data_IF_335152984566
#
_entry.id   IF_335152984566
#
_cell.length_a   1.000
_cell.length_b   1.000
_cell.length_c   1.000
_cell.angle_alpha   90.00
_cell.angle_beta   90.00
_cell.angle_gamma   90.00
#
_symmetry.space_group_name_H-M   'P 1'
#
loop_
_entity.id
_entity.type
_entity.pdbx_description
1 polymer ?
#
# COMPACT_ATOMS: atom_id res chain seq x y z
N UNK A 1 -2.74 -31.09 -17.36
CA UNK A 1 -3.55 -32.42 -16.51
C UNK A 1 -4.82 -32.54 -17.05
N UNK A 2 -5.94 -33.36 -16.33
CA UNK A 2 -6.93 -34.25 -17.26
C UNK A 2 -7.81 -33.04 -16.18
N UNK A 3 -9.19 -32.65 -16.32
CA UNK A 3 -10.42 -32.18 -15.82
C UNK A 3 -10.93 -33.10 -14.57
N UNK A 4 -10.24 -34.30 -14.12
CA UNK A 4 -10.95 -34.80 -13.52
C UNK A 4 -10.15 -34.84 -12.39
N UNK A 5 -9.11 -34.17 -12.01
CA UNK A 5 -7.33 -33.65 -11.26
C UNK A 5 -8.19 -33.11 -10.36
N UNK A 6 -8.30 -33.64 -8.85
CA UNK A 6 -8.29 -32.69 -7.51
C UNK A 6 -7.69 -31.40 -7.88
N UNK A 7 -8.64 -30.57 -7.06
CA UNK A 7 -8.64 -29.47 -6.86
C UNK A 7 -7.06 -29.31 -5.83
N UNK A 8 -6.55 -30.13 -4.93
CA UNK A 8 -5.44 -29.93 -4.28
C UNK A 8 -4.22 -30.88 -4.91
N UNK A 9 -4.65 -31.12 -5.84
CA UNK A 9 -3.39 -31.55 -6.78
C UNK A 9 -2.34 -30.92 -7.83
N UNK A 10 -3.31 -29.67 -7.76
CA UNK A 10 -2.93 -28.67 -8.51
C UNK A 10 -1.55 -28.09 -8.09
N UNK A 11 -0.82 -27.94 -9.20
CA UNK A 11 0.37 -26.67 -8.54
C UNK A 11 -0.05 -25.29 -8.10
N UNK A 12 0.63 -24.86 -7.12
CA UNK A 12 -0.22 -23.68 -6.62
C UNK A 12 -1.44 -23.24 -5.88
N UNK A 13 -2.07 -24.57 -5.42
CA UNK A 13 -3.39 -24.52 -4.98
C UNK A 13 -3.11 -24.95 -3.11
N UNK A 14 -2.89 -24.25 -2.50
CA UNK A 14 -3.07 -24.64 -1.23
C UNK A 14 -3.79 -25.46 -0.25
N UNK A 15 -3.58 -26.72 0.26
CA UNK A 15 -4.58 -27.93 0.86
C UNK A 15 -5.66 -27.23 1.64
N UNK A 16 -5.24 -26.17 2.55
CA UNK A 16 -6.42 -25.31 2.92
C UNK A 16 -7.44 -24.95 1.82
N UNK A 17 -7.09 -24.25 0.67
CA UNK A 17 -7.80 -23.66 0.26
C UNK A 17 -8.58 -24.29 -0.81
N UNK A 18 -7.51 -25.56 -1.11
CA UNK A 18 -8.49 -26.69 -2.17
C UNK A 18 -9.56 -27.50 -1.17
N UNK A 19 -9.51 -27.41 0.08
CA UNK A 19 -10.84 -27.74 1.02
C UNK A 19 -12.01 -27.27 1.32
N UNK A 20 -11.06 -25.59 1.40
CA UNK A 20 -12.52 -24.32 1.23
C UNK A 20 -13.30 -24.62 -0.63
N UNK A 21 -12.50 -24.78 -1.33
CA UNK A 21 -13.18 -25.07 -2.54
C UNK A 21 -14.08 -26.49 -2.59
N UNK A 22 -13.20 -27.44 -2.40
CA UNK A 22 -14.43 -28.53 -2.28
C UNK A 22 -15.72 -28.05 -1.35
N UNK A 23 -15.85 -27.61 -0.38
CA UNK A 23 -16.80 -27.80 0.69
C UNK A 23 -17.57 -26.65 0.04
N UNK A 24 -17.16 -26.06 -1.37
CA UNK A 24 -17.67 -24.95 -1.94
C UNK A 24 -18.69 -25.39 -3.59
N UNK A 25 -18.08 -26.82 -3.20
CA UNK A 25 -18.68 -27.78 -4.29
C UNK A 25 -17.51 -27.59 -5.82
N UNK A 26 -16.26 -26.88 -5.50
CA UNK A 26 -15.00 -27.15 -6.58
C UNK A 26 -14.32 -28.12 -5.97
N UNK A 27 -14.38 -29.48 -6.74
CA UNK A 27 -13.48 -30.60 -6.31
C UNK A 27 -12.83 -30.67 -7.40
N UNK A 28 -12.96 -30.61 -8.76
CA UNK A 28 -11.97 -30.92 -9.50
C UNK A 28 -11.46 -29.96 -10.20
N UNK A 29 -10.49 -30.20 -10.79
CA UNK A 29 -9.62 -29.00 -11.77
C UNK A 29 -11.00 -28.39 -13.18
N UNK A 30 -11.34 -29.71 -13.19
CA UNK A 30 -12.86 -29.39 -14.79
C UNK A 30 -14.07 -27.97 -13.47
N UNK A 31 -14.33 -28.30 -12.75
CA UNK A 31 -14.60 -27.57 -11.77
C UNK A 31 -14.67 -25.94 -11.86
N UNK A 32 -13.40 -25.56 -11.75
CA UNK A 32 -12.98 -24.43 -11.83
C UNK A 32 -12.53 -24.00 -12.94
N UNK A 33 -12.47 -24.44 -13.99
CA UNK A 33 -12.30 -24.01 -15.53
C UNK A 33 -13.41 -23.46 -16.17
N UNK A 34 -13.04 -22.36 -16.21
CA UNK A 34 -14.20 -20.67 -16.90
C UNK A 34 -14.82 -20.11 -15.95
N UNK A 35 -14.45 -20.54 -14.10
CA UNK A 35 -15.02 -20.17 -13.57
C UNK A 35 -14.85 -18.68 -13.69
N UNK A 36 -15.88 -17.21 -13.14
CA UNK A 36 -15.52 -16.44 -12.90
C UNK A 36 -15.06 -16.09 -11.56
N UNK A 37 -13.99 -15.08 -11.21
CA UNK A 37 -13.26 -14.71 -9.83
C UNK A 37 -14.65 -14.43 -8.69
N UNK A 38 -16.02 -13.99 -9.21
CA UNK A 38 -16.62 -13.43 -8.88
C UNK A 38 -17.63 -14.88 -7.84
N UNK A 39 -17.41 -15.60 -8.46
CA UNK A 39 -18.37 -17.03 -8.14
C UNK A 39 -17.54 -17.84 -7.41
N UNK A 40 -16.59 -17.50 -7.01
CA UNK A 40 -15.28 -18.11 -5.91
C UNK A 40 -15.54 -17.71 -4.64
N UNK A 41 -16.18 -16.36 -4.89
CA UNK A 41 -16.71 -15.89 -3.62
C UNK A 41 -17.16 -16.07 -2.72
N UNK A 42 -18.45 -16.53 -3.07
CA UNK A 42 -19.23 -17.23 -2.86
C UNK A 42 -18.96 -18.54 -1.66
N UNK A 43 -18.02 -19.00 -1.79
CA UNK A 43 -17.30 -20.22 -1.27
C UNK A 43 -16.72 -19.70 0.25
N UNK A 44 -16.91 -20.17 1.41
CA UNK A 44 -17.00 -19.41 2.78
C UNK A 44 -15.50 -19.86 3.00
N UNK A 45 -14.61 -18.64 2.93
CA UNK A 45 -13.24 -18.50 3.46
C UNK A 45 -12.23 -18.14 2.33
N UNK A 46 -12.76 -18.32 0.72
CA UNK A 46 -12.20 -17.53 -0.37
C UNK A 46 -12.24 -16.17 -0.54
N UNK A 47 -11.26 -15.28 -0.30
CA UNK A 47 -11.02 -14.28 -0.80
C UNK A 47 -10.69 -13.91 -2.19
N UNK A 48 -10.53 -12.28 -2.35
CA UNK A 48 -9.82 -11.89 -4.01
C UNK A 48 -8.75 -12.44 -4.03
N UNK A 49 -7.53 -12.67 -3.22
CA UNK A 49 -6.35 -12.95 -3.30
C UNK A 49 -6.72 -14.38 -3.74
N UNK A 50 -6.94 -15.65 -2.54
CA UNK A 50 -6.83 -16.74 -2.97
C UNK A 50 -7.46 -17.22 -4.08
N UNK A 51 -9.07 -16.70 -4.42
CA UNK A 51 -9.10 -17.15 -5.95
C UNK A 51 -8.97 -16.51 -6.90
N UNK A 52 -7.63 -15.41 -6.98
CA UNK A 52 -6.91 -15.32 -8.14
C UNK A 52 -6.37 -16.06 -8.29
N UNK A 53 -5.15 -16.21 -7.16
CA UNK A 53 -4.35 -17.45 -7.30
C UNK A 53 -5.11 -18.84 -7.43
N UNK A 54 -5.82 -19.12 -7.56
CA UNK A 54 -6.37 -20.78 -7.45
C UNK A 54 -6.97 -20.17 -9.15
N UNK A 55 -7.29 -19.10 -9.93
CA UNK A 55 -7.65 -18.98 -11.11
C UNK A 55 -6.27 -18.82 -11.93
N UNK A 56 -5.13 -18.33 -11.45
CA UNK A 56 -3.89 -18.47 -12.13
C UNK A 56 -3.36 -19.93 -11.80
N UNK A 57 -3.35 -20.96 -10.94
CA UNK A 57 -3.31 -22.33 -10.78
C UNK A 57 -3.71 -22.84 -11.73
N UNK A 58 -5.15 -22.81 -11.60
CA UNK A 58 -5.69 -23.40 -12.98
C UNK A 58 -5.62 -23.20 -14.58
N UNK A 59 -5.38 -21.88 -14.71
CA UNK A 59 -4.46 -21.48 -15.86
C UNK A 59 -3.48 -22.19 -16.51
N UNK A 60 -2.21 -21.95 -15.69
CA UNK A 60 -0.82 -22.80 -15.70
C UNK A 60 -1.13 -24.28 -16.23
N UNK A 61 -1.93 -25.13 -15.36
CA UNK A 61 -2.23 -26.27 -15.41
C UNK A 61 -2.95 -26.74 -16.57
N UNK A 62 -3.70 -25.86 -17.04
CA UNK A 62 -4.38 -26.36 -18.76
C UNK A 62 -3.87 -26.08 -19.40
N UNK A 63 -3.24 -24.42 -19.65
CA UNK A 63 -2.18 -23.58 -20.78
C UNK A 63 -0.71 -24.66 -20.31
N UNK A 64 -0.66 -26.11 -20.94
CA UNK A 64 0.72 -26.31 -20.82
C UNK A 64 2.02 -25.76 -21.50
N UNK A 65 2.82 -25.40 -20.84
CA UNK A 65 3.88 -24.69 -21.22
C UNK A 65 3.97 -23.60 -22.27
N UNK A 66 4.09 -22.04 -22.25
CA UNK A 66 4.73 -21.29 -23.21
C UNK A 66 5.43 -19.81 -22.31
N UNK A 67 6.60 -20.15 -21.34
CA UNK A 67 7.34 -18.90 -20.94
C UNK A 67 8.29 -18.15 -21.94
N UNK A 68 7.30 -17.29 -23.16
CA UNK A 68 7.83 -16.12 -23.94
C UNK A 68 7.04 -15.12 -23.58
N UNK A 69 7.49 -13.78 -23.12
CA UNK A 69 9.00 -13.27 -23.61
C UNK A 69 8.66 -12.60 -24.82
N UNK A 70 8.54 -11.27 -24.50
CA UNK A 70 8.38 -10.41 -25.96
C UNK A 70 7.70 -10.06 -26.70
N UNK A 71 7.59 -8.54 -27.35
CA UNK A 71 7.00 -8.09 -28.45
C UNK A 71 5.69 -7.59 -28.44
N UNK A 72 5.00 -5.97 -28.58
CA UNK A 72 5.79 -4.98 -29.20
C UNK A 72 4.99 -4.19 -29.52
N UNK A 73 4.88 -2.80 -30.19
CA UNK A 73 4.41 -2.18 -30.68
C UNK A 73 2.67 -1.35 -30.42
N UNK A 74 2.99 -0.17 -30.70
CA UNK A 74 3.76 0.93 -30.61
C UNK A 74 2.47 2.46 -30.94
N UNK A 75 3.15 3.83 -30.18
CA UNK A 75 2.63 4.93 -30.78
C UNK A 75 3.61 5.44 -30.53
N UNK A 76 5.03 5.95 -31.59
CA UNK A 76 5.95 7.18 -31.37
C UNK A 76 4.79 8.25 -31.71
N UNK A 77 5.17 9.35 -31.27
CA UNK A 77 4.89 10.82 -32.18
C UNK A 77 6.32 11.15 -31.40
N UNK A 78 6.78 11.63 -32.49
CA UNK A 78 8.02 12.91 -32.67
C UNK A 78 7.93 14.08 -32.19
N UNK A 79 8.60 15.08 -31.29
CA UNK A 79 8.90 16.14 -31.57
C UNK A 79 8.68 17.66 -31.36
N UNK A 80 9.29 18.06 -30.57
CA UNK A 80 9.45 19.51 -30.79
C UNK A 80 10.37 19.81 -29.83
N UNK A 81 11.45 20.71 -30.66
CA UNK A 81 12.89 21.36 -30.27
C UNK A 81 12.81 22.88 -29.79
N UNK A 82 13.50 22.85 -28.79
CA UNK A 82 14.18 24.00 -28.70
C UNK A 82 13.97 25.20 -27.85
N UNK A 83 13.90 26.02 -26.87
CA UNK A 83 14.49 27.06 -26.88
C UNK A 83 15.58 27.39 -25.50
N UNK A 84 16.72 28.48 -25.51
CA UNK A 84 17.51 28.46 -24.93
C UNK A 84 17.38 30.06 -24.69
N UNK A 85 18.30 30.27 -22.80
CA UNK A 85 18.01 31.30 -22.72
C UNK A 85 17.08 32.72 -21.62
N UNK A 86 17.60 32.99 -21.12
CA UNK A 86 19.06 33.70 -20.28
C UNK A 86 18.51 34.63 -19.41
N UNK A 87 19.44 34.64 -18.29
CA UNK A 87 19.39 35.48 -17.49
C UNK A 87 18.59 36.62 -17.05
N UNK A 88 17.81 37.06 -16.10
CA UNK A 88 18.73 38.52 -15.15
C UNK A 88 18.22 38.44 -13.84
N UNK A 89 18.92 38.17 -12.88
CA UNK A 89 18.99 39.29 -11.71
C UNK A 89 17.47 39.72 -11.17
N UNK A 90 17.05 39.71 -9.65
CA UNK A 90 17.30 40.94 -8.99
C UNK A 90 17.39 40.75 -7.39
N UNK A 91 18.39 41.39 -7.08
CA UNK A 91 18.98 41.85 -5.66
C UNK A 91 18.16 42.36 -4.59
N UNK A 92 17.63 42.22 -3.81
CA UNK A 92 16.82 43.13 -2.54
C UNK A 92 17.52 42.65 -1.26
N UNK A 93 19.02 43.53 -0.87
CA UNK A 93 19.04 43.30 0.40
C UNK A 93 18.56 44.35 1.42
N UNK A 94 18.89 43.94 2.62
CA UNK A 94 18.01 44.77 4.11
C UNK A 94 16.60 44.28 4.47
N UNK A 95 16.28 44.76 5.97
CA UNK A 95 16.64 45.24 6.86
C UNK A 95 17.17 44.29 7.96
N UNK A 96 17.80 44.75 9.30
CA UNK A 96 18.41 44.31 10.60
C UNK A 96 17.14 44.73 11.12
N UNK A 97 16.55 43.89 12.44
CA UNK A 97 16.32 44.74 13.54
C UNK A 97 15.89 43.81 14.78
N UNK A 98 16.42 44.12 16.01
CA UNK A 98 17.32 43.35 17.05
C UNK A 98 15.95 43.16 17.89
N UNK A 99 16.48 42.12 18.80
CA UNK A 99 16.10 41.75 20.59
C UNK A 99 14.65 42.71 20.98
N UNK A 100 13.97 42.06 21.64
CA UNK A 100 13.49 42.59 23.31
C UNK A 100 12.82 41.33 23.50
N UNK A 101 13.73 41.23 24.75
CA UNK A 101 13.18 40.55 25.89
C UNK A 101 12.23 41.15 26.64
N UNK A 102 11.28 40.76 27.14
CA UNK A 102 11.29 40.64 28.60
C UNK A 102 9.41 40.35 28.88
N UNK A 103 9.29 39.47 30.23
CA UNK A 103 8.14 39.74 30.45
C UNK A 103 6.87 37.54 31.21
N UNK A 104 8.11 37.60 32.56
CA UNK A 104 7.26 36.92 33.10
C UNK A 104 5.74 36.63 33.56
N UNK A 105 4.97 35.91 33.13
CA UNK A 105 3.95 35.52 34.81
C UNK A 105 3.34 33.71 34.91
N UNK A 106 3.40 33.67 35.99
CA UNK A 106 3.14 32.46 36.80
C UNK A 106 1.29 32.41 36.49
N UNK A 107 0.95 31.09 36.19
CA UNK A 107 -0.16 31.16 36.70
C UNK A 107 -0.16 29.42 37.33
N UNK A 108 -0.54 29.22 38.38
CA UNK A 108 -0.57 27.46 38.84
C UNK A 108 -1.98 27.00 38.99
N UNK A 109 -1.88 25.58 38.46
CA UNK A 109 -3.18 25.04 37.88
C UNK A 109 -2.81 23.39 38.48
N UNK A 110 -2.75 22.95 39.16
CA UNK A 110 -2.72 21.20 39.66
C UNK A 110 -4.02 21.25 39.92
N UNK A 111 -4.46 20.11 39.03
CA UNK A 111 -5.04 19.34 39.41
C UNK A 111 -5.00 18.18 38.75
N UNK A 112 -5.12 16.63 39.45
CA UNK A 112 -4.76 15.13 38.93
C UNK A 112 -6.15 14.73 39.00
N UNK A 113 -6.32 13.52 37.97
CA UNK A 113 -6.86 12.37 38.35
C UNK A 113 -8.67 12.51 37.72
N UNK A 114 -9.03 12.13 36.40
CA UNK A 114 -9.89 10.84 36.93
C UNK A 114 -10.45 10.21 35.38
N UNK A 115 -9.87 9.07 35.38
CA UNK A 115 -10.45 7.65 34.81
C UNK A 115 -10.44 7.81 32.83
N UNK A 116 -9.92 6.77 32.13
CA UNK A 116 -10.50 6.05 31.65
C UNK A 116 -10.57 6.15 29.77
N UNK A 117 -9.62 4.96 29.58
CA UNK A 117 -9.47 4.25 28.42
C UNK A 117 -8.59 3.73 27.77
N UNK A 118 -8.74 2.26 28.44
CA UNK A 118 -7.62 1.40 28.81
C UNK A 118 -8.59 0.77 27.52
N UNK A 119 -8.06 0.63 25.94
CA UNK A 119 -8.14 -0.21 25.30
C UNK A 119 -6.86 -1.12 24.85
N UNK A 120 -6.31 -1.69 25.80
CA UNK A 120 -5.52 -2.60 25.91
C UNK A 120 -6.32 -4.34 25.19
N UNK A 121 -5.64 -3.87 23.48
CA UNK A 121 -5.72 -5.19 23.02
C UNK A 121 -4.46 -5.60 22.66
N UNK A 122 -4.07 -6.40 23.75
CA UNK A 122 -2.93 -7.11 23.74
C UNK A 122 -3.88 -8.50 23.08
N UNK A 123 -3.13 -8.30 22.08
CA UNK A 123 -3.71 -10.03 21.05
C UNK A 123 -2.39 -10.53 21.23
N UNK A 124 -1.99 -11.18 22.12
CA UNK A 124 -0.86 -12.31 22.42
C UNK A 124 -1.73 -13.31 21.63
N UNK A 125 -1.11 -13.46 20.08
CA UNK A 125 -0.81 -14.63 19.37
C UNK A 125 0.63 -15.17 19.03
N UNK A 126 0.28 -16.23 19.85
CA UNK A 126 1.48 -16.95 19.32
C UNK A 126 1.57 -17.63 18.58
N UNK A 127 2.41 -17.00 17.35
CA UNK A 127 2.54 -17.66 16.30
C UNK A 127 3.43 -16.94 15.33
N UNK A 128 4.92 -17.85 15.46
CA UNK A 128 6.09 -16.76 14.44
C UNK A 128 6.46 -17.62 13.30
N UNK A 129 5.16 -17.94 12.69
CA UNK A 129 5.17 -17.94 11.13
C UNK A 129 3.57 -17.73 10.37
N UNK A 130 2.96 -16.82 11.08
CA UNK A 130 1.89 -16.22 10.59
C UNK A 130 2.17 -15.11 9.47
N UNK A 131 1.38 -14.88 8.42
CA UNK A 131 1.62 -13.70 7.98
C UNK A 131 0.73 -12.58 8.30
N UNK A 132 0.96 -11.28 8.26
CA UNK A 132 0.48 -10.47 8.87
C UNK A 132 -0.87 -9.82 8.36
N UNK A 133 -2.04 -9.51 8.63
CA UNK A 133 -2.96 -9.11 8.34
C UNK A 133 -2.56 -7.43 7.85
N UNK A 134 -3.82 -7.32 6.33
CA UNK A 134 -3.77 -5.79 6.34
C UNK A 134 -3.73 -4.70 7.06
N UNK A 135 -4.40 -5.27 8.33
CA UNK A 135 -4.70 -4.15 9.28
C UNK A 135 -3.58 -3.82 10.12
N UNK A 136 -2.63 -5.02 10.49
CA UNK A 136 -1.48 -5.04 11.38
C UNK A 136 -0.58 -4.19 10.17
N UNK A 137 -0.51 -4.57 9.08
CA UNK A 137 0.20 -3.72 7.63
C UNK A 137 -0.02 -2.28 8.28
N UNK A 138 -1.27 -1.65 8.34
CA UNK A 138 -1.85 -0.51 7.55
C UNK A 138 -1.14 -0.03 9.08
N UNK A 139 -1.19 -0.64 10.63
CA UNK A 139 -0.94 -0.11 11.46
C UNK A 139 0.48 0.52 11.68
N UNK A 140 1.11 -0.77 11.67
CA UNK A 140 2.98 -0.99 11.03
C UNK A 140 3.46 0.48 10.17
N UNK A 141 2.78 0.16 8.86
CA UNK A 141 3.25 1.90 8.20
C UNK A 141 2.85 3.16 8.73
N UNK A 142 1.77 3.29 9.45
CA UNK A 142 1.04 4.38 10.42
C UNK A 142 2.27 4.49 11.17
N UNK A 143 2.61 3.60 12.32
CA UNK A 143 3.95 3.83 13.03
C UNK A 143 5.15 4.39 12.86
N UNK A 144 5.25 3.79 11.64
CA UNK A 144 6.92 3.84 11.33
C UNK A 144 7.38 4.56 10.17
N UNK A 145 6.34 5.16 9.28
CA UNK A 145 6.29 5.50 8.26
C UNK A 145 6.82 7.01 8.66
N UNK A 146 6.37 7.98 9.58
CA UNK A 146 6.87 9.84 9.87
C UNK A 146 7.67 9.76 10.44
N UNK A 147 8.51 8.90 11.44
CA UNK A 147 9.79 8.44 11.72
C UNK A 147 10.92 8.43 10.82
N UNK A 148 10.34 7.27 9.89
CA UNK A 148 11.16 6.88 8.64
C UNK A 148 11.74 8.08 7.36
N UNK A 149 10.75 8.50 7.37
CA UNK A 149 10.68 9.43 6.10
C UNK A 149 10.92 10.99 6.46
N UNK A 150 10.72 11.61 8.34
CA UNK A 150 10.92 12.68 7.99
C UNK A 150 9.87 13.73 8.59
N UNK A 151 8.97 13.43 7.79
CA UNK A 151 7.80 14.39 7.53
C UNK A 151 6.52 13.88 8.26
N UNK A 152 5.90 14.69 8.18
CA UNK A 152 4.46 14.75 8.62
C UNK A 152 3.23 13.16 8.34
N UNK A 153 3.06 12.28 8.42
CA UNK A 153 2.04 11.37 7.75
C UNK A 153 0.35 11.96 7.24
N UNK A 154 0.07 12.50 6.20
CA UNK A 154 -1.15 12.49 5.93
C UNK A 154 -2.16 11.19 5.96
N UNK A 155 -1.52 10.56 5.49
CA UNK A 155 -2.05 9.22 5.24
C UNK A 155 -1.29 7.26 4.65
N UNK A 156 -2.67 6.78 4.70
CA UNK A 156 -2.13 5.50 4.30
C UNK A 156 -3.07 5.14 3.02
N UNK A 157 -2.53 5.14 1.82
CA UNK A 157 -3.49 5.33 0.71
C UNK A 157 -3.38 3.60 -0.01
N UNK A 158 -2.73 3.30 0.34
CA UNK A 158 -2.83 1.88 -0.55
C UNK A 158 -2.03 0.81 0.34
N UNK A 159 -2.51 -0.40 0.51
CA UNK A 159 -1.60 -1.83 1.26
C UNK A 159 -2.21 -2.67 0.26
N UNK A 160 -1.28 -3.53 -0.17
CA UNK A 160 -1.01 -4.53 -1.36
C UNK A 160 -0.41 -5.94 -0.82
N UNK A 161 -0.58 -7.08 -0.82
CA UNK A 161 0.21 -8.12 -0.72
C UNK A 161 0.49 -8.77 -1.51
N UNK A 162 1.95 -8.63 -2.05
CA UNK A 162 2.83 -9.05 -3.32
C UNK A 162 3.28 -10.66 -2.94
N UNK A 163 2.49 -11.44 -2.16
CA UNK A 163 3.58 -12.66 -1.92
C UNK A 163 4.55 -12.75 -1.25
N UNK A 164 5.15 -12.66 -1.06
CA UNK A 164 6.52 -12.52 -0.14
C UNK A 164 6.55 -11.49 0.64
N UNK A 165 5.80 -10.38 1.03
CA UNK A 165 5.66 -9.34 1.97
C UNK A 165 3.93 -8.65 1.33
N UNK A 166 4.61 -7.27 1.81
CA UNK A 166 3.40 -6.14 1.08
C UNK A 166 4.12 -5.25 0.87
N UNK A 167 3.69 -4.08 -0.10
CA UNK A 167 3.51 -3.10 -0.45
C UNK A 167 2.44 -1.95 -0.11
N UNK A 168 2.97 -1.02 0.26
CA UNK A 168 2.22 -0.29 1.39
C UNK A 168 2.20 1.25 0.18
N UNK A 169 1.49 2.12 0.43
CA UNK A 169 1.83 3.29 -0.12
C UNK A 169 1.11 4.15 0.98
N UNK A 170 2.40 5.37 0.96
CA UNK A 170 1.55 6.43 2.10
C UNK A 170 1.87 7.55 1.68
N UNK A 171 1.08 9.00 1.90
CA UNK A 171 1.09 10.55 2.14
C UNK A 171 1.62 11.10 2.98
N UNK A 172 2.66 11.61 3.00
CA UNK A 172 3.39 12.73 3.50
C UNK A 172 3.41 13.87 3.25
N UNK A 173 3.30 14.65 4.29
CA UNK A 173 3.09 16.64 3.73
C UNK A 173 5.02 17.03 3.89
N UNK A 174 5.78 16.84 3.09
CA UNK A 174 6.69 17.50 2.82
C UNK A 174 6.82 19.15 3.10
N UNK A 175 6.23 19.41 2.78
CA UNK A 175 6.16 21.28 2.94
C UNK A 175 4.36 21.74 2.96
N UNK A 176 4.35 22.28 4.25
CA UNK A 176 3.31 23.05 4.35
C UNK A 176 3.07 24.19 3.53
N UNK A 177 2.06 24.75 3.03
CA UNK A 177 1.20 26.27 2.93
C UNK A 177 0.43 26.48 3.14
N UNK A 178 0.22 28.03 3.35
CA UNK A 178 -1.16 28.90 3.06
C UNK A 178 -1.84 28.87 2.03
N UNK A 179 -2.86 28.67 1.65
CA UNK A 179 -3.89 27.66 2.78
C UNK A 179 -3.68 26.18 2.79
N UNK A 180 -4.02 25.26 4.32
CA UNK A 180 -2.82 24.39 3.90
C UNK A 180 -3.48 23.07 2.51
N UNK A 181 -4.88 23.67 1.63
CA UNK A 181 -5.01 22.66 0.39
C UNK A 181 -3.96 22.70 -0.45
N UNK A 182 -2.98 24.16 -0.05
CA UNK A 182 -1.94 23.62 -1.43
C UNK A 182 -0.82 23.03 -0.58
N UNK A 183 -1.06 22.49 0.12
CA UNK A 183 0.49 21.68 0.97
C UNK A 183 1.14 20.60 -0.57
N UNK A 184 2.24 20.53 -0.09
CA UNK A 184 3.19 19.87 -1.16
C UNK A 184 2.92 18.23 -0.45
N UNK A 185 2.72 17.20 -0.99
CA UNK A 185 2.18 15.83 -0.59
C UNK A 185 3.58 15.34 -1.42
N UNK A 186 4.25 14.25 -0.69
CA UNK A 186 5.37 13.01 -1.15
C UNK A 186 4.24 11.50 -1.06
N UNK A 187 4.31 11.36 -2.10
CA UNK A 187 3.83 9.75 -1.90
C UNK A 187 4.87 8.49 -2.09
N UNK A 188 4.93 7.89 -1.15
CA UNK A 188 5.79 6.65 -0.75
C UNK A 188 5.58 5.35 -0.71
N UNK A 189 6.69 4.58 -1.30
CA UNK A 189 5.64 3.18 -1.19
C UNK A 189 6.69 2.63 0.03
N UNK A 190 6.30 2.01 0.57
CA UNK A 190 7.23 1.10 1.39
C UNK A 190 7.03 -0.66 1.29
N UNK A 191 8.30 -1.10 1.72
CA UNK A 191 7.95 -2.32 1.70
C UNK A 191 8.22 -3.28 2.94
N UNK A 192 7.25 -4.03 3.04
CA UNK A 192 7.19 -5.05 4.44
C UNK A 192 7.48 -6.31 4.14
N UNK A 193 8.23 -6.99 5.21
CA UNK A 193 8.10 -8.64 5.34
C UNK A 193 6.62 -8.93 5.45
N UNK A 194 6.57 -10.29 5.59
CA UNK A 194 5.86 -11.45 5.89
C UNK A 194 5.01 -10.78 7.43
N UNK A 195 5.59 -10.09 8.48
CA UNK A 195 5.86 -10.24 9.87
C UNK A 195 5.28 -8.78 9.68
N UNK A 196 4.96 -7.88 8.80
CA UNK A 196 4.64 -6.22 9.03
C UNK A 196 6.05 -5.28 9.42
N UNK A 197 7.30 -6.20 8.97
CA UNK A 197 8.34 -5.21 9.23
C UNK A 197 9.02 -4.34 8.18
N UNK A 198 8.99 -2.77 8.29
CA UNK A 198 9.47 -1.99 7.13
C UNK A 198 11.17 -2.55 6.89
N UNK A 199 11.06 -3.25 5.65
CA UNK A 199 12.35 -3.82 4.76
C UNK A 199 12.87 -2.79 3.68
N UNK A 200 11.90 -1.70 3.05
CA UNK A 200 12.15 -0.86 2.63
C UNK A 200 11.30 0.32 2.48
N UNK A 201 12.01 1.56 1.64
CA UNK A 201 11.22 2.71 1.31
C UNK A 201 11.52 3.73 0.03
N UNK A 202 11.17 3.98 -0.53
CA UNK A 202 11.25 4.82 -1.51
C UNK A 202 9.77 5.89 -2.16
N UNK A 203 10.42 7.12 -2.39
CA UNK A 203 9.37 8.11 -3.06
C UNK A 203 9.19 7.98 -4.58
N UNK A 204 7.79 7.93 -4.51
CA UNK A 204 7.34 7.45 -6.11
C UNK A 204 6.79 8.64 -6.47
N UNK A 205 6.76 9.31 -5.97
CA UNK A 205 6.03 10.76 -6.86
C UNK A 205 5.86 12.07 -5.92
N UNK A 206 5.31 13.45 -6.09
CA UNK A 206 5.58 14.46 -5.35
C UNK A 206 4.69 15.24 -5.89
N UNK A 207 3.40 15.88 -5.38
CA UNK A 207 2.00 16.29 -5.97
C UNK A 207 2.10 18.01 -4.73
N UNK A 208 0.98 18.56 -5.49
CA UNK A 208 0.22 19.25 -4.48
C UNK A 208 -0.57 19.20 -3.81
N UNK A 209 -1.65 19.40 -2.85
CA UNK A 209 -3.22 18.91 -2.41
C UNK A 209 -3.72 19.44 -3.28
N UNK A 210 -4.23 20.54 -3.99
CA UNK A 210 -5.43 20.47 -4.91
C UNK A 210 -5.21 19.80 -6.14
N UNK A 211 -4.20 19.39 -6.81
CA UNK A 211 -3.86 18.49 -7.92
C UNK A 211 -4.30 17.25 -7.59
N UNK A 212 -4.61 16.76 -6.18
CA UNK A 212 -5.27 15.10 -5.97
C UNK A 212 -6.83 14.69 -6.26
N UNK A 213 -7.42 15.92 -6.55
CA UNK A 213 -8.59 15.95 -6.54
C UNK A 213 -9.18 15.66 -7.67
N UNK A 214 -8.05 15.31 -9.07
CA UNK A 214 -8.37 14.93 -10.62
C UNK A 214 -8.55 13.74 -10.96
N UNK A 215 -8.68 12.46 -9.64
CA UNK A 215 -8.98 11.32 -10.39
C UNK A 215 -10.04 10.75 -9.75
N UNK A 216 -11.49 11.15 -10.73
CA UNK A 216 -12.45 10.87 -10.41
C UNK A 216 -12.80 10.14 -12.05
N UNK A 217 -12.91 8.77 -11.75
CA UNK A 217 -13.44 7.83 -13.07
C UNK A 217 -14.29 8.09 -13.61
#
# INVERSE_FOLDING_TARGET
>A
MDDDTDVGDVDGIDQSTAEKLRKGGYETLGDLRGVERSALFDVEGIGASHASQVLSAVKEATEGDHPDGDDSDGAEEDGDDGDAGGDEDDAGEDDEDETHEDGADADSGTTADDAGGSNAGSDDGDGSDAVASIVEVRDAARATAAELIGHDLDGVIQVTSDGEGWITVVEVVERHSVPDTQDILGRYELDLDESARVTGYRRVGRYRRADSDVDEV
#
